data_IF_663574104686
#
_entry.id   IF_663574104686
#
_cell.length_a   1.000
_cell.length_b   1.000
_cell.length_c   1.000
_cell.angle_alpha   90.00
_cell.angle_beta   90.00
_cell.angle_gamma   90.00
#
_symmetry.space_group_name_H-M   'P 1'
#
loop_
_entity.id
_entity.type
_entity.pdbx_description
1 polymer ?
#
# COMPACT_ATOMS: atom_id res chain seq x y z
N UNK A 1 5.20 -34.44 -1.25
CA UNK A 1 6.99 -34.07 -1.94
C UNK A 1 6.71 -32.68 -2.20
N UNK A 2 6.94 -31.39 -1.36
CA UNK A 2 6.70 -30.30 -1.27
C UNK A 2 7.85 -29.24 -1.73
N UNK A 3 7.68 -29.08 -3.08
CA UNK A 3 8.63 -28.61 -3.87
C UNK A 3 9.35 -27.41 -2.69
N UNK A 4 10.67 -27.75 -2.46
CA UNK A 4 11.48 -26.32 -2.33
C UNK A 4 12.37 -25.53 -2.79
N UNK A 5 12.11 -25.35 -4.20
CA UNK A 5 12.06 -24.06 -5.57
C UNK A 5 11.42 -23.08 -5.03
N UNK A 6 10.26 -23.49 -4.37
CA UNK A 6 9.52 -22.17 -4.49
C UNK A 6 9.64 -21.44 -2.89
N UNK A 7 10.34 -22.09 -2.12
CA UNK A 7 10.82 -20.86 -0.85
C UNK A 7 11.82 -19.64 -1.19
N UNK A 8 12.53 -19.91 -1.84
CA UNK A 8 13.60 -18.97 -2.28
C UNK A 8 13.08 -17.64 -2.30
N UNK A 9 12.19 -17.57 -3.23
CA UNK A 9 11.27 -17.22 -4.36
C UNK A 9 10.26 -15.79 -3.46
N UNK A 10 9.82 -16.72 -2.56
CA UNK A 10 8.85 -16.25 -1.62
C UNK A 10 9.70 -15.48 -0.27
N UNK A 11 10.72 -15.79 0.10
CA UNK A 11 11.63 -15.21 0.98
C UNK A 11 12.00 -13.80 0.94
N UNK A 12 12.90 -14.24 -0.73
CA UNK A 12 13.47 -13.02 -1.43
C UNK A 12 12.35 -11.79 -1.68
N UNK A 13 11.28 -12.42 -2.14
CA UNK A 13 9.79 -11.44 -1.94
C UNK A 13 9.36 -10.29 -1.02
N UNK A 14 9.78 -11.46 0.08
CA UNK A 14 9.12 -10.94 1.17
C UNK A 14 10.39 -10.07 2.01
N UNK A 15 11.58 -9.87 2.07
CA UNK A 15 12.73 -9.35 1.90
C UNK A 15 13.00 -7.93 1.64
N UNK A 16 12.23 -8.31 -0.05
CA UNK A 16 12.18 -7.08 -0.66
C UNK A 16 11.13 -5.48 -0.27
N UNK A 17 10.15 -6.90 0.11
CA UNK A 17 8.75 -5.98 0.52
C UNK A 17 9.19 -4.81 1.85
N UNK A 18 9.69 -6.29 2.95
CA UNK A 18 10.21 -5.31 3.81
C UNK A 18 11.02 -4.02 3.83
N UNK A 19 12.01 -4.23 2.80
CA UNK A 19 13.13 -3.35 2.72
C UNK A 19 12.64 -2.21 2.03
N UNK A 20 11.90 -2.42 1.01
CA UNK A 20 11.09 -1.21 0.42
C UNK A 20 10.00 -0.52 1.38
N UNK A 21 9.28 -1.00 2.32
CA UNK A 21 8.64 -0.58 3.26
C UNK A 21 8.91 -0.05 4.57
N UNK A 22 9.88 -0.20 4.62
CA UNK A 22 10.86 0.83 5.49
C UNK A 22 11.26 1.75 4.97
N UNK A 23 12.01 1.94 3.80
CA UNK A 23 12.75 2.62 2.79
C UNK A 23 11.40 3.81 3.20
N UNK A 24 10.20 3.53 2.41
CA UNK A 24 9.26 4.40 2.26
C UNK A 24 8.38 5.14 3.57
N UNK A 25 8.19 4.21 4.23
CA UNK A 25 7.74 4.68 5.28
C UNK A 25 8.49 5.82 6.57
N UNK A 26 9.87 5.27 6.71
CA UNK A 26 10.70 6.51 7.25
C UNK A 26 10.21 8.31 6.70
N UNK A 27 10.44 7.68 4.74
CA UNK A 27 9.71 9.20 4.46
C UNK A 27 9.40 9.51 4.96
N UNK A 28 7.77 8.67 4.72
CA UNK A 28 6.33 9.42 4.79
C UNK A 28 5.94 9.61 6.20
N UNK A 29 6.71 9.24 7.23
CA UNK A 29 6.52 9.31 8.68
C UNK A 29 5.85 8.58 9.37
N UNK A 30 5.56 7.50 8.92
CA UNK A 30 4.79 6.37 9.00
C UNK A 30 5.31 4.79 9.25
N UNK A 31 5.00 3.96 10.36
CA UNK A 31 5.00 2.43 10.39
C UNK A 31 5.33 2.11 9.26
N UNK A 32 6.92 0.83 9.18
CA UNK A 32 7.17 0.61 8.08
C UNK A 32 6.51 -0.76 7.95
N UNK A 33 5.69 -1.73 8.79
CA UNK A 33 4.80 -2.53 8.49
C UNK A 33 3.57 -2.57 8.11
N UNK A 34 3.29 -0.84 8.47
CA UNK A 34 1.54 -0.26 8.29
C UNK A 34 2.15 -0.20 6.61
N UNK A 35 3.20 0.49 5.78
CA UNK A 35 3.31 0.49 4.76
C UNK A 35 3.15 -0.75 3.91
N UNK A 36 3.65 -1.89 4.80
CA UNK A 36 3.98 -3.14 3.93
C UNK A 36 2.27 -3.77 3.89
N UNK A 37 1.67 -3.90 4.59
CA UNK A 37 0.24 -4.17 5.24
C UNK A 37 -0.17 -3.91 3.52
N UNK A 38 0.02 -2.26 3.75
CA UNK A 38 -0.96 -1.14 2.77
C UNK A 38 -0.87 -1.68 1.40
N UNK A 39 0.61 -2.04 1.11
CA UNK A 39 1.05 -2.75 -0.40
C UNK A 39 0.51 -3.66 -0.65
N UNK A 40 0.89 -4.65 0.02
CA UNK A 40 0.06 -6.40 -0.15
C UNK A 40 -1.14 -5.92 -0.33
N UNK A 41 -2.17 -4.93 0.02
CA UNK A 41 -3.71 -4.89 -0.13
C UNK A 41 -4.01 -4.52 -0.42
N UNK A 42 -3.48 -3.61 -1.58
CA UNK A 42 -3.10 -2.85 -2.75
C UNK A 42 -2.91 -3.69 -3.91
N UNK A 43 -1.70 -4.34 -3.71
CA UNK A 43 -1.34 -5.17 -4.91
C UNK A 43 -2.68 -6.05 -4.91
N UNK A 44 -3.18 -6.82 -4.45
CA UNK A 44 -3.81 -7.66 -4.24
C UNK A 44 -5.60 -7.27 -4.86
N UNK A 45 -5.69 -5.84 -4.81
CA UNK A 45 -6.87 -5.56 -5.39
C UNK A 45 -6.82 -5.02 -6.80
N UNK A 46 -4.90 -4.91 -7.35
CA UNK A 46 -4.28 -4.82 -8.68
C UNK A 46 -3.42 -4.89 -9.28
N UNK A 47 -3.48 -6.41 -9.21
CA UNK A 47 -2.81 -7.44 -9.48
C UNK A 47 -1.63 -6.90 -10.95
N UNK A 48 -1.89 -6.20 -11.77
CA UNK A 48 -1.37 -5.27 -12.80
C UNK A 48 -0.67 -4.63 -12.37
N UNK A 49 -0.36 -3.66 -10.76
CA UNK A 49 0.55 -3.40 -10.67
C UNK A 49 2.08 -4.10 -9.77
N UNK A 50 2.09 -5.27 -9.76
CA UNK A 50 2.67 -5.72 -9.25
C UNK A 50 4.49 -5.85 -9.95
N UNK A 51 4.19 -6.39 -11.14
CA UNK A 51 5.48 -6.41 -12.10
C UNK A 51 6.05 -4.87 -12.07
N UNK A 52 5.59 -3.39 -12.35
CA UNK A 52 5.95 -2.41 -12.48
C UNK A 52 6.14 -2.27 -10.84
N UNK A 53 6.36 -2.77 -9.98
CA UNK A 53 6.37 -2.40 -8.41
C UNK A 53 7.54 -3.01 -8.47
N UNK A 54 7.70 -4.28 -9.00
CA UNK A 54 8.49 -5.17 -8.62
C UNK A 54 10.25 -4.36 -9.04
N UNK A 55 10.29 -3.88 -10.85
CA UNK A 55 10.79 -3.28 -11.26
C UNK A 55 11.49 -2.16 -10.88
N UNK A 56 10.28 -1.07 -10.46
CA UNK A 56 10.73 0.56 -10.44
C UNK A 56 10.36 1.16 -9.02
N UNK A 57 9.95 0.10 -7.84
CA UNK A 57 9.42 0.37 -6.18
C UNK A 57 8.00 1.21 -6.55
N UNK A 58 8.12 2.57 -5.80
CA UNK A 58 6.91 2.80 -5.12
C UNK A 58 6.55 3.97 -5.93
N UNK A 59 7.42 4.11 -7.12
CA UNK A 59 6.82 5.74 -7.93
C UNK A 59 6.48 4.84 -9.35
N UNK A 60 6.74 3.96 -9.90
CA UNK A 60 5.70 3.21 -10.61
C UNK A 60 3.85 2.99 -10.02
N UNK A 61 4.01 3.02 -8.48
CA UNK A 61 2.64 3.24 -8.49
C UNK A 61 1.65 4.45 -8.55
N UNK A 62 0.03 4.82 -8.17
CA UNK A 62 -0.34 6.05 -8.56
C UNK A 62 -0.11 6.42 -7.14
N UNK A 63 -0.11 7.88 -7.15
CA UNK A 63 0.32 8.58 -5.91
C UNK A 63 -0.78 8.70 -4.88
N UNK A 64 -1.99 8.02 -4.97
CA UNK A 64 -2.38 7.68 -4.28
C UNK A 64 -3.19 6.00 -3.93
N UNK A 65 -1.90 5.23 -4.23
CA UNK A 65 -2.48 3.92 -3.75
C UNK A 65 -2.37 3.21 -2.28
N UNK A 66 -1.64 3.81 -1.87
CA UNK A 66 -2.09 3.91 0.26
C UNK A 66 -3.56 4.15 0.65
N UNK A 67 -4.36 4.54 -0.35
CA UNK A 67 -5.49 4.96 -0.34
C UNK A 67 -7.03 3.96 -0.74
N UNK A 68 -5.95 2.77 -1.58
CA UNK A 68 -6.36 1.94 -2.65
C UNK A 68 -6.98 0.41 -1.93
N UNK A 69 -6.04 0.07 -0.79
CA UNK A 69 -5.71 -1.18 -0.33
C UNK A 69 -7.42 -1.68 0.41
N UNK A 70 -7.28 -2.44 0.74
CA UNK A 70 -8.61 -3.59 2.07
C UNK A 70 -8.21 -2.85 3.47
N UNK A 71 -6.92 -2.93 3.99
CA UNK A 71 -6.40 -2.94 5.18
C UNK A 71 -6.49 -1.70 5.72
N UNK A 72 -6.79 -1.37 6.98
CA UNK A 72 -7.33 -0.50 8.10
C UNK A 72 -5.82 0.33 8.73
N UNK A 73 -5.20 1.46 8.24
CA UNK A 73 -4.24 2.00 9.08
C UNK A 73 -4.66 3.10 9.88
N UNK A 74 -3.85 3.53 11.01
CA UNK A 74 -3.75 4.55 11.58
C UNK A 74 -3.40 5.75 11.28
N UNK A 75 -4.34 7.09 11.33
CA UNK A 75 -4.02 8.04 10.75
C UNK A 75 -3.22 8.85 11.61
N UNK A 76 -2.49 9.89 11.01
CA UNK A 76 -2.12 10.81 12.03
C UNK A 76 -2.76 11.55 13.30
N UNK A 77 -4.03 11.63 13.16
CA UNK A 77 -4.54 12.12 14.25
C UNK A 77 -4.94 10.77 15.76
N UNK A 78 -4.38 9.56 14.97
CA UNK A 78 -4.83 8.16 16.51
C UNK A 78 -5.82 7.72 15.73
N UNK A 79 -6.89 8.05 14.76
CA UNK A 79 -8.00 6.78 14.65
C UNK A 79 -7.48 5.73 13.42
N UNK A 80 -7.81 4.58 13.68
CA UNK A 80 -8.13 3.39 12.37
C UNK A 80 -9.14 3.94 11.67
N UNK A 81 -8.35 4.18 10.41
CA UNK A 81 -9.32 4.33 9.31
C UNK A 81 -8.87 2.91 8.15
N UNK A 82 -10.13 3.24 7.32
CA UNK A 82 -10.46 1.87 6.78
C UNK A 82 -10.30 2.73 5.16
N UNK A 83 -9.58 2.32 4.16
CA UNK A 83 -9.66 3.16 2.96
C UNK A 83 -10.50 3.28 2.09
N UNK A 84 -11.42 2.30 1.92
CA UNK A 84 -13.30 2.55 1.72
C UNK A 84 -13.67 3.67 1.73
N UNK A 85 -13.33 3.69 3.34
CA UNK A 85 -14.15 5.04 3.86
C UNK A 85 -13.91 6.08 4.19
N UNK A 86 -12.03 6.15 3.47
CA UNK A 86 -11.71 7.79 3.35
C UNK A 86 -11.61 8.06 1.74
N UNK A 87 -11.67 7.14 1.15
CA UNK A 87 -12.42 7.35 -0.32
C UNK A 87 -13.85 8.14 -0.54
N UNK A 88 -14.91 7.19 0.05
CA UNK A 88 -16.21 7.54 0.52
C UNK A 88 -16.05 9.12 1.25
N UNK A 89 -15.55 9.76 2.00
CA UNK A 89 -15.21 10.78 2.75
C UNK A 89 -14.48 11.76 1.44
N UNK A 90 -13.58 11.71 0.49
CA UNK A 90 -13.16 12.47 -0.47
C UNK A 90 -13.62 12.88 -1.38
N UNK A 91 -14.72 11.66 -1.93
CA UNK A 91 -16.14 11.89 -2.57
C UNK A 91 -17.09 12.94 -2.23
N UNK A 92 -17.59 12.38 -1.49
CA UNK A 92 -18.28 13.24 -0.07
C UNK A 92 -18.07 15.32 -0.09
N UNK A 93 -16.60 15.04 -0.25
CA UNK A 93 -16.03 16.30 0.13
C UNK A 93 -15.73 17.05 -1.70
N UNK A 94 -15.56 16.45 -1.91
CA UNK A 94 -15.67 17.05 -3.89
C UNK A 94 -17.05 17.07 -4.24
N UNK A 95 -17.45 16.98 -3.93
CA UNK A 95 -18.82 17.46 -4.23
C UNK A 95 -19.75 18.67 -3.09
N UNK A 96 -19.17 18.67 -2.66
CA UNK A 96 -19.72 19.75 -1.53
C UNK A 96 -18.82 20.92 -1.79
N UNK A 97 -17.76 21.01 -2.23
CA UNK A 97 -16.64 21.89 -2.98
C UNK A 97 -17.39 22.42 -3.88
N UNK A 98 -17.60 23.98 -4.20
CA UNK A 98 -18.24 24.18 -5.76
C UNK A 98 -16.78 24.06 -6.44
N UNK A 99 -16.91 23.83 -7.94
CA UNK A 99 -15.47 23.61 -8.98
C UNK A 99 -15.89 25.71 -8.95
N UNK A 100 -14.68 26.17 -8.67
CA UNK A 100 -14.37 27.00 -8.76
C UNK A 100 -13.52 27.68 -10.57
#
# INVERSE_FOLDING_TARGET
MTDRAHLPIITEFIELLAQRSDAFASMAGVGGMETAGHLISYLDENPKDLEPWLNGGFSELPDNWIERGSLTHHALNGKIVHPRQARHARIIKSLKEPRS
#
